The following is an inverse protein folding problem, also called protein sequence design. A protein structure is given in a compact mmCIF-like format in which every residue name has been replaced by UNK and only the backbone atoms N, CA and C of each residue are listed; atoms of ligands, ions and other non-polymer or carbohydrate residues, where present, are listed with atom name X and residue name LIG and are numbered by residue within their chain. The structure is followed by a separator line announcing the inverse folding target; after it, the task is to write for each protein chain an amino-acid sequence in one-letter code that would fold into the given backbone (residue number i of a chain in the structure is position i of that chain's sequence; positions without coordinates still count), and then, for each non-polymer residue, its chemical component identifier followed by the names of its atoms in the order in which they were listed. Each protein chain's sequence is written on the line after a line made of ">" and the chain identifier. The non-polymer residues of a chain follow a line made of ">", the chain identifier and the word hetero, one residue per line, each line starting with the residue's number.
data_IF_425787438254
#
_entry.id   IF_425787438254
#
_cell.length_a   1.000
_cell.length_b   1.000
_cell.length_c   1.000
_cell.angle_alpha   90.00
_cell.angle_beta   90.00
_cell.angle_gamma   90.00
#
_symmetry.space_group_name_H-M   'P 1'
#
loop_
_entity.id
_entity.type
_entity.pdbx_description
1 polymer ?
#
# COMPACT_ATOMS: atom_id res chain seq x y z
N UNK A 1 20.93 -7.86 -31.25
CA UNK A 1 20.10 -6.78 -29.67
C UNK A 1 21.14 -5.84 -29.82
N UNK A 2 20.46 -4.34 -29.97
CA UNK A 2 21.32 -3.09 -29.96
C UNK A 2 20.11 -2.45 -28.82
N UNK A 3 20.62 -2.86 -27.43
CA UNK A 3 19.64 -2.07 -26.65
C UNK A 3 19.78 -0.54 -26.27
N UNK A 4 20.90 -0.22 -26.76
CA UNK A 4 22.05 1.11 -26.44
C UNK A 4 20.72 2.27 -27.28
N UNK A 5 19.88 2.10 -27.65
CA UNK A 5 18.74 3.54 -28.60
C UNK A 5 18.50 4.03 -27.62
N UNK A 6 18.60 5.33 -27.31
CA UNK A 6 18.31 6.51 -26.07
C UNK A 6 16.88 6.91 -25.77
N UNK A 7 16.32 6.51 -24.81
CA UNK A 7 14.78 6.78 -24.68
C UNK A 7 13.86 7.92 -24.89
N UNK A 8 15.28 9.16 -24.82
CA UNK A 8 14.26 10.31 -25.95
C UNK A 8 15.15 10.41 -26.80
N UNK A 9 14.47 10.56 -28.09
CA UNK A 9 15.15 10.60 -29.41
C UNK A 9 15.03 12.36 -29.76
N UNK A 10 16.07 13.04 -29.60
CA UNK A 10 15.99 14.34 -30.27
C UNK A 10 15.86 14.52 -31.89
N UNK A 11 14.62 14.70 -31.97
CA UNK A 11 14.60 15.40 -33.34
C UNK A 11 15.39 16.36 -34.12
N UNK A 12 15.85 15.50 -35.02
CA UNK A 12 16.91 16.45 -35.83
C UNK A 12 16.33 17.56 -37.03
N UNK A 13 14.99 17.53 -37.05
CA UNK A 13 14.46 18.43 -37.73
C UNK A 13 13.58 19.60 -37.42
N UNK A 14 14.19 20.93 -36.87
CA UNK A 14 14.04 21.84 -36.85
C UNK A 14 13.93 22.86 -35.21
N UNK A 15 12.77 21.36 -34.62
CA UNK A 15 12.47 21.74 -33.45
C UNK A 15 12.42 20.79 -32.51
N UNK A 16 13.62 20.84 -31.70
CA UNK A 16 13.95 20.40 -30.78
C UNK A 16 12.83 19.34 -29.35
N UNK A 17 11.91 18.59 -29.91
CA UNK A 17 11.11 18.03 -29.62
C UNK A 17 11.29 16.72 -28.95
N UNK A 18 11.57 16.53 -27.82
CA UNK A 18 11.83 15.43 -27.38
C UNK A 18 9.93 14.17 -27.47
N UNK A 19 10.79 13.36 -28.22
CA UNK A 19 9.80 12.38 -28.77
C UNK A 19 10.15 11.07 -27.60
N UNK A 20 9.15 10.73 -27.25
CA UNK A 20 9.09 9.25 -26.32
C UNK A 20 9.26 8.35 -27.29
N UNK A 21 10.21 7.31 -27.14
CA UNK A 21 10.61 6.37 -28.37
C UNK A 21 9.40 4.81 -28.13
N UNK A 22 8.71 4.62 -28.81
CA UNK A 22 7.21 3.42 -28.09
C UNK A 22 8.23 2.50 -28.58
N UNK A 23 9.35 1.85 -29.14
CA UNK A 23 9.95 1.08 -28.92
C UNK A 23 11.55 0.93 -27.98
N UNK A 24 11.30 1.59 -27.15
CA UNK A 24 12.40 1.68 -26.19
C UNK A 24 11.49 0.43 -25.03
N UNK A 25 12.51 -0.90 -24.89
CA UNK A 25 11.78 -1.91 -24.33
C UNK A 25 11.65 -1.59 -22.59
N UNK A 26 13.05 -0.52 -22.22
CA UNK A 26 12.91 -0.73 -20.83
C UNK A 26 12.42 0.50 -20.48
N UNK A 27 11.59 1.15 -21.29
CA UNK A 27 10.49 2.15 -21.03
C UNK A 27 9.13 1.28 -21.02
N UNK A 28 9.18 0.48 -21.92
CA UNK A 28 7.90 -0.30 -21.71
C UNK A 28 7.78 -0.83 -20.78
N UNK A 29 9.31 -1.94 -20.37
CA UNK A 29 9.20 -2.97 -19.02
C UNK A 29 9.09 -1.88 -18.25
N UNK A 30 9.03 -0.72 -17.47
CA UNK A 30 8.83 0.11 -16.66
C UNK A 30 7.36 0.26 -16.16
N UNK A 31 6.70 0.36 -17.40
CA UNK A 31 5.34 0.57 -17.67
C UNK A 31 4.53 -0.49 -17.16
N UNK A 32 4.44 -1.65 -17.77
CA UNK A 32 4.40 -3.27 -17.20
C UNK A 32 4.66 -3.79 -15.93
N UNK A 33 5.96 -3.54 -15.14
CA UNK A 33 6.19 -3.79 -14.29
C UNK A 33 5.37 -2.16 -12.66
N UNK A 34 5.30 -1.42 -13.14
CA UNK A 34 4.77 -0.73 -12.39
C UNK A 34 3.35 -0.54 -12.35
N UNK A 35 2.76 -1.17 -13.77
CA UNK A 35 1.15 -1.59 -14.08
C UNK A 35 1.04 -2.81 -13.22
N UNK A 36 1.59 -3.83 -12.79
CA UNK A 36 1.54 -5.15 -12.54
C UNK A 36 1.76 -4.91 -11.07
N UNK A 37 2.43 -3.73 -10.12
CA UNK A 37 2.52 -3.76 -9.50
C UNK A 37 1.60 -3.16 -8.60
N UNK A 38 1.35 -2.12 -8.93
CA UNK A 38 0.44 -1.24 -8.50
C UNK A 38 -1.20 -2.22 -8.66
N UNK A 39 -1.22 -3.28 -9.43
CA UNK A 39 -2.75 -3.89 -9.66
C UNK A 39 -2.52 -4.92 -8.22
N UNK A 40 -1.31 -5.37 -8.19
CA UNK A 40 -0.91 -6.79 -6.93
C UNK A 40 -1.49 -6.36 -5.65
N UNK A 41 -0.86 -4.31 -5.42
CA UNK A 41 -0.89 -3.68 -4.11
C UNK A 41 -2.93 -3.37 -3.92
N UNK A 42 -3.42 -2.88 -5.35
CA UNK A 42 -5.12 -2.74 -5.05
C UNK A 42 -5.43 -4.60 -4.80
N UNK A 43 -5.33 -5.67 -5.39
CA UNK A 43 -5.95 -6.77 -4.96
C UNK A 43 -5.38 -7.35 -3.67
N UNK A 44 -4.45 -7.03 -2.70
CA UNK A 44 -4.08 -7.14 -1.34
C UNK A 44 -4.72 -6.38 -0.46
N UNK A 45 -4.69 -5.35 -0.79
CA UNK A 45 -5.99 -4.09 -0.02
C UNK A 45 -7.23 -4.58 0.04
N UNK A 46 -8.20 -5.05 -0.95
CA UNK A 46 -9.40 -5.56 -1.24
C UNK A 46 -9.36 -6.48 -0.59
N UNK A 47 -8.84 -7.65 -0.52
CA UNK A 47 -8.37 -8.91 0.32
C UNK A 47 -8.32 -8.91 1.65
N UNK A 48 -7.91 -7.48 1.89
CA UNK A 48 -6.84 -7.03 3.75
C UNK A 48 -6.19 -8.13 4.11
N UNK A 49 -5.10 -8.52 2.71
CA UNK A 49 -4.31 -9.55 3.31
C UNK A 49 -2.63 -9.02 3.06
N UNK A 50 -1.34 -10.09 3.94
CA UNK A 50 -0.35 -9.69 3.74
C UNK A 50 -0.08 -8.11 4.34
N UNK A 51 0.56 -7.01 3.94
CA UNK A 51 1.04 -6.19 4.56
C UNK A 51 -0.16 -4.92 5.09
N UNK A 52 -1.63 -5.63 4.36
CA UNK A 52 -3.23 -4.59 4.80
C UNK A 52 -3.68 -5.88 5.98
N UNK A 53 -3.44 -6.86 6.04
CA UNK A 53 -3.94 -7.35 7.30
C UNK A 53 -4.15 -6.49 8.57
N UNK A 54 -5.58 -6.63 9.27
CA UNK A 54 -6.21 -5.98 9.98
C UNK A 54 -5.16 -6.14 11.27
N UNK A 55 -4.56 -5.30 12.23
CA UNK A 55 -4.18 -5.34 13.55
C UNK A 55 -5.06 -6.56 14.12
N UNK A 56 -4.36 -7.37 15.14
CA UNK A 56 -5.46 -8.21 16.11
C UNK A 56 -6.03 -7.09 17.09
N UNK A 57 -7.31 -7.44 16.92
CA UNK A 57 -7.92 -6.61 17.95
C UNK A 57 -7.09 -6.54 19.32
N UNK A 58 -7.37 -5.07 20.03
CA UNK A 58 -6.94 -5.46 21.58
C UNK A 58 -7.28 -6.33 22.81
N UNK A 59 -6.67 -7.18 22.88
CA UNK A 59 -7.47 -8.31 24.28
C UNK A 59 -7.72 -7.76 25.59
N UNK A 60 -8.15 -6.20 25.23
CA UNK A 60 -8.47 -5.78 26.64
C UNK A 60 -9.82 -6.64 27.40
N UNK A 61 -9.45 -7.36 28.28
CA UNK A 61 -10.53 -8.07 28.96
C UNK A 61 -11.21 -6.61 29.81
N UNK A 62 -12.13 -6.85 30.39
CA UNK A 62 -12.60 -5.97 31.68
C UNK A 62 -11.99 -6.66 32.91
N UNK A 63 -11.20 -5.72 33.37
CA UNK A 63 -10.81 -6.01 35.11
C UNK A 63 -12.74 -5.77 35.09
N UNK A 64 -12.72 -6.94 36.03
CA UNK A 64 -14.38 -7.22 36.89
C UNK A 64 -13.86 -5.78 37.58
N UNK A 65 -14.32 -4.74 37.89
CA UNK A 65 -14.11 -3.33 38.85
C UNK A 65 -14.67 -4.15 39.90
N UNK A 66 -14.68 -5.08 40.93
CA UNK A 66 -15.02 -5.24 41.98
C UNK A 66 -14.22 -4.50 43.12
N UNK A 67 -14.55 -2.86 42.99
CA UNK A 67 -13.74 -2.47 44.06
C UNK A 67 -14.34 -1.05 44.18
N UNK A 68 -16.23 -1.49 44.41
CA UNK A 68 -17.10 -0.30 44.62
C UNK A 68 -18.53 -0.32 44.94
N UNK A 69 -18.54 -2.23 45.10
CA UNK A 69 -20.26 -2.90 45.85
C UNK A 69 -19.87 -1.93 47.45
N UNK A 70 -20.79 -0.72 47.63
CA UNK A 70 -21.08 -0.38 48.23
C UNK A 70 -21.66 -1.50 49.37
N UNK A 71 -21.45 -2.11 50.49
CA UNK A 71 -21.54 -3.06 51.17
C UNK A 71 -23.01 -2.02 52.67
N UNK A 72 -24.22 -2.05 52.61
CA UNK A 72 -24.65 -1.65 53.87
C UNK A 72 -24.37 -2.22 54.68
N UNK A 73 -23.38 -2.08 56.05
CA UNK A 73 -23.27 -2.46 57.22
C UNK A 73 -24.56 -2.66 58.16
N UNK A 74 -25.21 -3.64 58.29
CA UNK A 74 -26.64 -3.56 59.11
C UNK A 74 -26.13 -2.86 61.01
N UNK A 75 -26.58 -2.05 61.43
CA UNK A 75 -26.57 -1.48 62.84
C UNK A 75 -27.04 -2.88 63.53
N UNK A 76 -26.09 -2.76 64.50
CA UNK A 76 -26.88 -3.97 65.29
C UNK A 76 -27.74 -2.63 67.01
N UNK A 77 -28.72 -3.32 66.84
CA UNK A 77 -29.34 -2.79 68.13
C UNK A 77 -29.25 -2.46 69.37
#
# INVERSE_FOLDING_TARGET
>A
MNDDEPVFKKSKWGTNRYSLNPRNPVGLGLIIATSVFAILMVVLMENRAGPFEPSPAPTWSPHAYTDGLWHPTPSPS
#
